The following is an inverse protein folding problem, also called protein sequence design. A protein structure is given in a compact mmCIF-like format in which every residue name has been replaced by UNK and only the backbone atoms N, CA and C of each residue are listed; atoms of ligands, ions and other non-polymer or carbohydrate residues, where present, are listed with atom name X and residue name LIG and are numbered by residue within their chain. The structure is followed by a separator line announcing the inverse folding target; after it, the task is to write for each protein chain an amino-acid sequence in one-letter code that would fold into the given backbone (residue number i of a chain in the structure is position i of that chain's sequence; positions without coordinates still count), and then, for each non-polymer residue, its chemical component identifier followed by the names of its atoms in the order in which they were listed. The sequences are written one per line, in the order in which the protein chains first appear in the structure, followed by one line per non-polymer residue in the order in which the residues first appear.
data_IF_822042154128
#
_entry.id   IF_822042154128
#
_cell.length_a   1.000
_cell.length_b   1.000
_cell.length_c   1.000
_cell.angle_alpha   90.00
_cell.angle_beta   90.00
_cell.angle_gamma   90.00
#
_symmetry.space_group_name_H-M   'P 1'
#
loop_
_entity.id
_entity.type
_entity.pdbx_description
1 polymer ?
#
# COMPACT_ATOMS: atom_id res chain seq x y z
N UNK A 1 -14.19 70.40 -36.12
CA UNK A 1 -14.73 69.69 -35.20
C UNK A 1 -15.64 68.29 -35.12
N UNK A 2 -16.34 68.37 -36.41
CA UNK A 2 -17.60 67.17 -36.44
C UNK A 2 -16.12 65.68 -36.96
N UNK A 3 -15.36 66.07 -38.11
CA UNK A 3 -14.50 65.19 -38.28
C UNK A 3 -13.59 64.46 -36.83
N UNK A 4 -13.38 64.92 -36.12
CA UNK A 4 -12.63 64.44 -34.83
C UNK A 4 -13.50 63.76 -34.07
N UNK A 5 -14.72 64.05 -33.38
CA UNK A 5 -15.59 63.83 -32.72
C UNK A 5 -15.99 62.10 -33.34
N UNK A 6 -16.04 62.21 -34.51
CA UNK A 6 -16.09 60.51 -35.68
C UNK A 6 -14.83 59.92 -35.25
N UNK A 7 -13.41 60.52 -35.76
CA UNK A 7 -12.39 59.77 -35.21
C UNK A 7 -12.41 59.03 -33.58
N UNK A 8 -12.25 60.23 -32.56
CA UNK A 8 -12.67 59.42 -31.49
C UNK A 8 -13.91 58.16 -30.80
N UNK A 9 -14.59 58.32 -31.66
CA UNK A 9 -15.87 57.64 -31.41
C UNK A 9 -15.72 56.59 -32.32
N UNK A 10 -15.02 55.97 -33.43
CA UNK A 10 -14.85 55.01 -33.77
C UNK A 10 -13.37 54.14 -33.15
N UNK A 11 -12.53 54.76 -32.80
CA UNK A 11 -11.46 54.19 -31.51
C UNK A 11 -11.74 53.73 -30.24
N UNK A 12 -12.88 54.70 -29.76
CA UNK A 12 -13.18 53.87 -28.49
C UNK A 12 -14.30 52.50 -28.97
N UNK A 13 -15.21 52.30 -29.43
CA UNK A 13 -15.85 51.84 -30.25
C UNK A 13 -14.83 50.05 -30.75
N UNK A 14 -13.88 50.51 -31.01
CA UNK A 14 -12.84 49.53 -31.34
C UNK A 14 -12.22 49.01 -29.74
N UNK A 15 -11.62 49.75 -29.11
CA UNK A 15 -11.25 49.65 -27.93
C UNK A 15 -12.11 48.47 -27.01
N UNK A 16 -13.53 49.10 -27.11
CA UNK A 16 -14.63 48.22 -26.21
C UNK A 16 -14.70 46.88 -26.89
N UNK A 17 -14.55 46.59 -28.12
CA UNK A 17 -14.95 45.07 -28.79
C UNK A 17 -13.78 44.46 -28.53
N UNK A 18 -12.44 45.04 -28.26
CA UNK A 18 -11.34 44.16 -27.88
C UNK A 18 -11.13 43.95 -26.34
N UNK A 19 -12.04 44.37 -25.41
CA UNK A 19 -12.28 43.54 -23.89
C UNK A 19 -13.15 42.58 -23.84
N UNK A 20 -14.19 42.26 -24.69
CA UNK A 20 -15.01 41.20 -24.79
C UNK A 20 -14.59 39.97 -25.13
N UNK A 21 -13.21 39.55 -25.67
CA UNK A 21 -12.84 38.25 -25.65
C UNK A 21 -12.08 37.89 -24.58
N UNK A 22 -12.30 37.86 -23.73
CA UNK A 22 -11.67 37.26 -22.27
C UNK A 22 -12.48 35.88 -22.55
N UNK A 23 -12.32 35.15 -23.03
CA UNK A 23 -12.48 33.50 -23.12
C UNK A 23 -12.40 33.17 -21.74
N UNK A 24 -13.60 32.85 -20.95
CA UNK A 24 -14.05 32.78 -19.83
C UNK A 24 -12.95 31.09 -20.24
N UNK A 25 -11.69 31.16 -19.86
CA UNK A 25 -11.53 29.46 -19.24
C UNK A 25 -12.48 28.92 -18.73
N UNK A 26 -13.16 28.31 -19.49
CA UNK A 26 -13.91 27.05 -18.70
C UNK A 26 -12.79 26.22 -17.64
N UNK A 27 -12.71 26.66 -16.61
CA UNK A 27 -11.80 25.17 -16.09
C UNK A 27 -12.19 24.53 -16.47
N UNK A 28 -10.64 23.30 -17.04
CA UNK A 28 -10.82 22.00 -17.12
C UNK A 28 -11.21 21.01 -16.28
N UNK A 29 -12.18 20.13 -16.70
CA UNK A 29 -12.83 19.11 -15.35
C UNK A 29 -11.66 18.71 -14.85
N UNK A 30 -11.53 17.97 -13.36
CA UNK A 30 -10.63 17.48 -13.06
C UNK A 30 -10.44 15.86 -13.53
N UNK A 31 -9.59 15.46 -12.89
CA UNK A 31 -9.23 14.01 -13.27
C UNK A 31 -9.81 13.34 -11.22
N UNK A 32 -10.85 12.58 -12.11
CA UNK A 32 -10.77 12.35 -10.23
C UNK A 32 -10.67 10.73 -10.29
N UNK A 33 -9.96 10.97 -9.31
CA UNK A 33 -8.77 9.35 -8.71
C UNK A 33 -10.11 8.92 -7.86
N UNK A 34 -10.65 7.93 -7.90
CA UNK A 34 -11.07 7.20 -6.15
C UNK A 34 -9.77 6.73 -5.58
N UNK A 35 -9.73 6.38 -4.24
CA UNK A 35 -9.82 5.90 -3.04
C UNK A 35 -10.27 4.87 -2.33
N UNK A 36 -10.36 3.68 -2.44
CA UNK A 36 -10.82 2.78 -1.95
C UNK A 36 -9.64 2.34 -0.40
N UNK A 37 -9.96 2.62 0.63
CA UNK A 37 -9.51 2.32 1.58
C UNK A 37 -10.24 1.98 3.12
N UNK A 38 -9.90 1.12 3.89
CA UNK A 38 -10.16 0.40 5.14
C UNK A 38 -10.33 2.22 6.07
N UNK A 39 -10.93 3.29 6.13
CA UNK A 39 -11.09 4.38 6.61
C UNK A 39 -11.46 4.50 8.14
N UNK A 40 -12.49 3.31 7.99
CA UNK A 40 -12.96 3.10 9.39
C UNK A 40 -12.63 1.10 9.46
N UNK A 41 -13.27 0.35 11.13
CA UNK A 41 -12.58 -0.66 11.10
C UNK A 41 -11.12 -1.03 11.60
N UNK A 42 -10.62 -2.66 11.83
CA UNK A 42 -9.71 -2.78 12.61
C UNK A 42 -8.58 -2.35 11.80
N UNK A 43 -8.87 -1.62 10.83
CA UNK A 43 -7.42 -1.46 9.78
C UNK A 43 -7.41 0.44 9.59
N UNK A 44 -8.29 1.02 10.03
CA UNK A 44 -8.36 2.44 10.07
C UNK A 44 -7.34 3.35 10.07
N UNK A 45 -6.17 3.00 11.00
CA UNK A 45 -4.85 3.46 11.25
C UNK A 45 -3.86 3.32 9.53
N UNK A 46 -4.02 2.48 8.96
CA UNK A 46 -3.80 2.18 7.66
C UNK A 46 -4.44 3.24 6.49
N UNK A 47 -5.63 2.87 6.72
CA UNK A 47 -6.39 3.69 5.57
C UNK A 47 -6.65 4.59 5.85
N UNK A 48 -6.69 5.26 6.67
CA UNK A 48 -7.14 6.95 7.31
C UNK A 48 -5.49 7.47 6.73
N UNK A 49 -4.17 7.18 6.95
CA UNK A 49 -3.06 7.91 6.55
C UNK A 49 -2.86 7.65 4.63
N UNK A 50 -3.29 6.28 4.19
CA UNK A 50 -3.71 5.70 2.53
C UNK A 50 -4.00 7.22 1.98
N UNK A 51 -5.33 7.53 2.39
CA UNK A 51 -6.34 8.64 1.74
C UNK A 51 -6.01 9.87 1.90
N UNK A 52 -4.77 10.15 3.34
CA UNK A 52 -4.04 11.43 3.80
C UNK A 52 -2.95 11.47 2.47
N UNK A 53 -2.06 10.30 2.49
CA UNK A 53 -0.82 10.29 1.22
C UNK A 53 -1.42 10.93 0.28
N UNK A 54 -2.50 9.77 -0.87
CA UNK A 54 -3.42 9.97 -1.99
C UNK A 54 -3.49 11.89 -2.35
N UNK A 55 -4.18 12.57 -1.00
CA UNK A 55 -4.63 13.96 -0.89
C UNK A 55 -3.47 14.71 -0.94
N UNK A 56 -2.06 14.14 -0.51
CA UNK A 56 -0.64 15.39 -0.68
C UNK A 56 0.00 14.90 -1.98
N UNK A 57 -0.50 13.30 -3.01
CA UNK A 57 -0.24 13.36 -4.03
C UNK A 57 -0.45 14.41 -5.11
N UNK A 58 -1.86 14.52 -4.88
CA UNK A 58 -2.74 15.10 -5.64
C UNK A 58 -2.41 16.74 -5.34
N UNK A 59 -2.09 17.08 -4.51
CA UNK A 59 -1.61 18.28 -4.21
C UNK A 59 -0.36 18.54 -4.70
N UNK A 60 0.66 17.90 -4.58
CA UNK A 60 1.77 18.33 -4.93
C UNK A 60 1.62 18.30 -6.69
N UNK A 61 1.31 17.22 -7.35
CA UNK A 61 0.42 17.05 -8.55
C UNK A 61 -0.24 18.87 -8.74
N UNK A 62 -1.00 19.14 -8.44
CA UNK A 62 -2.01 20.52 -8.71
C UNK A 62 -0.86 21.60 -8.75
N UNK A 63 0.20 21.75 -7.03
CA UNK A 63 0.61 22.52 -7.04
C UNK A 63 1.81 23.00 -8.55
N UNK A 64 2.36 22.19 -9.41
CA UNK A 64 2.91 21.79 -9.97
C UNK A 64 2.18 22.12 -11.69
N UNK A 65 0.87 22.76 -11.43
CA UNK A 65 -0.18 22.91 -13.03
C UNK A 65 -1.06 21.92 -13.26
N UNK A 66 -1.03 20.95 -12.59
CA UNK A 66 -2.31 19.67 -13.00
C UNK A 66 -1.43 18.64 -14.17
N UNK A 67 -2.31 17.65 -14.74
CA UNK A 67 -1.84 17.15 -16.00
C UNK A 67 -2.77 17.14 -16.78
N UNK A 68 -2.38 16.80 -17.47
CA UNK A 68 -3.29 16.63 -19.59
C UNK A 68 -3.75 17.62 -19.84
N UNK A 69 -2.96 18.56 -20.08
CA UNK A 69 -3.62 20.01 -20.26
C UNK A 69 -3.81 20.93 -19.10
N UNK A 70 -3.48 20.89 -17.73
CA UNK A 70 -3.75 22.04 -16.75
C UNK A 70 -5.01 21.22 -15.89
N UNK A 71 -5.22 20.04 -15.97
CA UNK A 71 -6.56 19.43 -14.93
C UNK A 71 -6.36 18.96 -13.81
N UNK A 72 -6.72 19.50 -12.55
CA UNK A 72 -6.37 19.59 -11.11
C UNK A 72 -6.47 18.10 -11.20
N UNK A 73 -6.10 17.18 -10.08
CA UNK A 73 -6.27 16.05 -9.63
C UNK A 73 -7.29 16.27 -8.62
N UNK A 74 -8.21 15.64 -8.25
CA UNK A 74 -9.66 15.79 -7.20
C UNK A 74 -9.28 14.20 -6.91
N UNK A 75 -9.11 13.71 -5.19
CA UNK A 75 -9.35 12.78 -4.57
C UNK A 75 -10.86 12.60 -4.51
N UNK A 76 -11.33 11.24 -4.53
CA UNK A 76 -12.39 10.92 -3.86
C UNK A 76 -12.59 9.91 -2.95
N UNK A 77 -12.92 9.68 -1.81
CA UNK A 77 -12.85 8.75 -0.54
C UNK A 77 -13.90 7.65 -0.75
N UNK A 78 -13.94 6.11 -0.49
CA UNK A 78 -14.54 4.90 -0.25
C UNK A 78 -13.77 4.60 1.14
N UNK A 79 -14.85 4.17 1.52
CA UNK A 79 -14.55 3.27 2.61
C UNK A 79 -15.34 2.15 2.59
N UNK A 80 -14.44 1.06 2.41
CA UNK A 80 -14.57 -0.54 2.66
C UNK A 80 -14.42 -1.67 4.18
N UNK A 81 -14.34 -0.65 5.01
CA UNK A 81 -14.43 -1.34 6.57
C UNK A 81 -13.30 -2.06 6.45
N UNK A 82 -12.22 -2.17 5.90
CA UNK A 82 -11.13 -3.55 5.96
C UNK A 82 -11.86 -5.00 5.97
N UNK A 83 -13.38 -5.12 4.75
CA UNK A 83 -13.97 -5.76 4.62
C UNK A 83 -14.22 -6.42 3.09
N UNK A 84 -14.32 -7.36 2.73
CA UNK A 84 -14.32 -7.92 1.69
C UNK A 84 -15.91 -7.45 1.17
N UNK A 85 -17.24 -7.24 1.72
CA UNK A 85 -18.31 -7.22 1.65
C UNK A 85 -18.25 -5.88 0.73
N UNK A 86 -18.12 -5.03 2.31
CA UNK A 86 -18.13 -3.44 2.24
C UNK A 86 -16.86 -2.87 0.82
N UNK A 87 -15.36 -3.53 0.69
CA UNK A 87 -14.91 -3.08 -0.64
C UNK A 87 -15.56 -3.80 -1.70
N UNK A 88 -16.08 -4.51 -1.92
CA UNK A 88 -17.33 -5.11 -3.22
C UNK A 88 -18.46 -4.18 -3.08
N UNK A 89 -18.51 -3.42 -1.97
CA UNK A 89 -19.85 -2.38 -2.25
C UNK A 89 -19.26 -0.65 -2.51
N UNK A 90 -18.36 -0.57 -2.22
CA UNK A 90 -17.25 0.61 -2.37
C UNK A 90 -16.80 0.33 -4.03
N UNK A 91 -16.18 -0.71 -4.40
CA UNK A 91 -16.14 -0.56 -5.71
C UNK A 91 -17.24 -0.56 -6.81
N UNK A 92 -18.42 -1.28 -6.49
CA UNK A 92 -19.60 -1.00 -7.07
C UNK A 92 -20.03 0.55 -7.16
N UNK A 93 -19.93 1.67 -6.15
CA UNK A 93 -20.11 3.23 -6.17
C UNK A 93 -18.93 3.80 -7.45
N UNK A 94 -17.98 3.12 -7.03
CA UNK A 94 -16.95 3.90 -8.23
C UNK A 94 -17.59 3.99 -9.42
N UNK A 95 -17.80 2.34 -9.56
CA UNK A 95 -17.80 2.42 -11.28
C UNK A 95 -19.57 2.44 -11.91
N UNK A 96 -19.88 3.03 -10.83
CA UNK A 96 -21.15 3.67 -11.55
C UNK A 96 -21.65 5.26 -11.87
N UNK A 97 -20.02 5.99 -10.87
CA UNK A 97 -19.94 7.17 -11.05
C UNK A 97 -19.15 7.83 -12.39
N UNK A 98 -19.37 7.87 -13.45
CA UNK A 98 -18.63 7.83 -14.42
C UNK A 98 -17.67 9.20 -14.67
N UNK A 99 -17.43 10.41 -13.33
CA UNK A 99 -16.27 11.07 -13.92
C UNK A 99 -15.01 10.24 -12.97
N UNK A 100 -15.07 9.06 -12.59
CA UNK A 100 -13.71 8.53 -12.18
C UNK A 100 -13.15 8.19 -13.22
N UNK A 101 -12.09 8.03 -13.08
CA UNK A 101 -11.06 8.12 -14.21
C UNK A 101 -10.34 6.37 -13.91
N UNK A 102 -9.75 6.79 -12.59
CA UNK A 102 -8.69 5.23 -11.87
C UNK A 102 -9.30 4.81 -10.32
N UNK A 103 -8.89 4.29 -10.22
CA UNK A 103 -9.25 3.66 -8.87
C UNK A 103 -7.46 3.71 -8.11
N UNK A 104 -7.49 4.38 -6.67
CA UNK A 104 -6.07 3.35 -5.91
C UNK A 104 -7.39 2.64 -5.09
N UNK A 105 -6.51 1.47 -5.47
CA UNK A 105 -7.33 -0.22 -4.47
C UNK A 105 -6.81 -0.27 -3.05
N UNK A 106 -7.30 -0.80 -2.91
CA UNK A 106 -7.02 -1.31 -1.01
C UNK A 106 -6.01 -1.53 -0.28
N UNK A 107 -6.07 -1.91 0.44
CA UNK A 107 -4.88 -2.26 1.94
C UNK A 107 -4.96 -3.81 1.71
N UNK A 108 -6.26 -3.97 2.11
CA UNK A 108 -6.30 -5.53 2.39
C UNK A 108 -6.37 -6.58 1.00
N UNK A 109 -5.59 -8.24 1.24
CA UNK A 109 -5.84 -8.89 0.14
C UNK A 109 -7.48 -9.72 -0.29
N UNK A 110 -7.73 -9.80 0.64
CA UNK A 110 -9.46 -10.30 0.84
C UNK A 110 -10.35 -9.13 0.05
N UNK A 111 -10.11 -7.85 0.55
CA UNK A 111 -11.12 -6.73 -0.19
C UNK A 111 -10.67 -6.26 -1.43
N UNK A 112 -9.16 -6.79 -2.04
CA UNK A 112 -9.00 -6.28 -3.13
C UNK A 112 -9.38 -7.71 -4.22
N UNK A 113 -9.47 -8.80 -3.77
CA UNK A 113 -10.07 -9.66 -4.39
C UNK A 113 -11.44 -9.46 -4.73
N UNK A 114 -12.54 -8.80 -3.59
CA UNK A 114 -13.47 -8.74 -3.98
C UNK A 114 -13.93 -7.72 -4.89
N UNK A 115 -13.42 -6.54 -4.89
CA UNK A 115 -13.02 -5.86 -5.71
C UNK A 115 -12.67 -5.33 -7.05
N UNK A 116 -11.66 -6.44 -7.45
CA UNK A 116 -10.68 -6.49 -8.69
C UNK A 116 -11.84 -6.94 -9.46
N UNK A 117 -12.81 -7.92 -9.51
CA UNK A 117 -13.62 -8.69 -10.53
C UNK A 117 -14.59 -7.49 -11.22
N UNK A 118 -14.62 -6.47 -10.43
CA UNK A 118 -16.05 -5.57 -10.72
C UNK A 118 -15.20 -4.21 -11.18
N UNK A 119 -14.31 -3.85 -10.88
CA UNK A 119 -13.73 -2.71 -11.38
C UNK A 119 -12.90 -3.73 -13.10
N UNK A 120 -12.56 -4.62 -12.85
CA UNK A 120 -12.51 -5.41 -14.47
C UNK A 120 -12.99 -5.63 -15.25
N UNK A 121 -14.67 -6.10 -14.79
CA UNK A 121 -15.54 -6.15 -15.93
C UNK A 121 -16.24 -4.25 -16.12
N UNK A 122 -15.61 -3.10 -15.48
CA UNK A 122 -16.28 -2.21 -16.23
C UNK A 122 -14.84 -0.94 -16.26
N UNK A 123 -13.38 -1.84 -17.06
CA UNK A 123 -12.29 -1.62 -17.74
C UNK A 123 -11.81 -0.15 -17.20
N UNK A 124 -11.79 -0.44 -15.39
CA UNK A 124 -11.43 0.49 -14.78
C UNK A 124 -10.03 0.08 -14.24
N UNK A 125 -8.87 1.35 -13.94
CA UNK A 125 -7.89 1.22 -13.86
C UNK A 125 -7.93 0.70 -12.56
N UNK A 126 -7.64 0.11 -11.81
CA UNK A 126 -7.43 -0.21 -10.26
C UNK A 126 -5.64 -0.28 -9.94
N UNK A 127 -5.35 0.42 -9.17
CA UNK A 127 -3.57 -0.25 -8.36
C UNK A 127 -3.66 -0.50 -7.00
N UNK A 128 -3.28 -1.34 -6.52
CA UNK A 128 -3.88 -1.76 -5.16
C UNK A 128 -2.15 -1.45 -4.77
N UNK A 129 -2.31 -1.14 -3.20
CA UNK A 129 -1.37 0.03 -2.36
C UNK A 129 -0.64 -1.24 -1.28
N UNK A 130 -1.93 -2.13 -0.81
CA UNK A 130 -1.07 -2.58 0.18
C UNK A 130 -1.32 -4.16 -0.41
N UNK A 131 -2.30 -4.69 -1.32
CA UNK A 131 -2.23 -6.51 -1.65
C UNK A 131 -1.32 -7.32 -2.07
N UNK A 132 -0.54 -7.95 -0.75
CA UNK A 132 0.46 -8.84 -1.32
C UNK A 132 0.03 -9.86 -1.97
N UNK A 133 -0.99 -10.38 -1.88
CA UNK A 133 -1.49 -12.06 -2.27
C UNK A 133 -0.85 -12.21 -3.74
N UNK A 134 -0.30 -13.46 -3.83
CA UNK A 134 0.22 -14.01 -5.14
C UNK A 134 -0.77 -13.91 -6.22
N UNK A 135 -1.70 -14.56 -5.68
CA UNK A 135 -3.36 -15.01 -6.63
C UNK A 135 -3.82 -14.06 -7.66
N UNK A 136 -3.74 -12.74 -7.07
CA UNK A 136 -4.23 -10.91 -7.31
C UNK A 136 -3.89 -11.18 -8.99
N UNK A 137 -2.80 -11.04 -9.37
CA UNK A 137 -2.28 -10.82 -10.04
C UNK A 137 -2.68 -12.26 -11.28
N UNK A 138 -2.83 -13.17 -10.86
CA UNK A 138 -2.65 -14.29 -11.60
C UNK A 138 -3.97 -14.83 -12.38
N UNK A 139 -5.19 -14.01 -12.06
CA UNK A 139 -6.07 -14.38 -12.78
C UNK A 139 -6.32 -13.10 -14.18
N UNK A 140 -5.52 -12.81 -15.13
CA UNK A 140 -5.40 -12.22 -16.04
C UNK A 140 -6.37 -11.09 -16.15
N UNK A 141 -6.06 -9.99 -15.41
CA UNK A 141 -6.45 -8.85 -14.85
C UNK A 141 -6.17 -8.12 -15.91
N UNK A 142 -6.26 -7.37 -16.92
CA UNK A 142 -5.89 -5.89 -17.86
C UNK A 142 -5.62 -5.05 -17.00
N UNK A 143 -6.87 -4.69 -16.02
CA UNK A 143 -6.59 -3.23 -15.67
C UNK A 143 -6.50 -3.22 -13.96
N UNK A 144 -6.09 -4.65 -13.27
CA UNK A 144 -5.18 -4.66 -12.08
C UNK A 144 -3.55 -4.32 -12.36
N UNK A 145 -3.53 -3.50 -11.60
CA UNK A 145 -2.20 -3.11 -10.67
C UNK A 145 -1.37 -3.13 -9.66
N UNK A 146 -0.50 -3.32 -9.10
CA UNK A 146 -0.21 -2.94 -7.51
C UNK A 146 1.54 -1.90 -7.37
N UNK A 147 1.46 -1.65 -6.44
CA UNK A 147 2.53 -0.89 -6.01
C UNK A 147 3.54 -1.39 -4.88
N UNK A 148 2.77 -1.53 -4.28
CA UNK A 148 3.65 -2.75 -3.20
C UNK A 148 3.92 -4.22 -3.40
N UNK A 149 4.95 -4.97 -2.81
CA UNK A 149 5.07 -6.10 -2.95
C UNK A 149 4.98 -7.32 -3.04
N UNK A 150 5.31 -8.53 -2.68
CA UNK A 150 4.19 -9.65 -3.68
C UNK A 150 4.77 -10.27 -2.06
N UNK A 151 3.40 -11.85 -1.71
CA UNK A 151 3.70 -12.54 -0.35
C UNK A 151 5.08 -13.36 -0.95
N UNK A 152 5.04 -14.02 -2.39
CA UNK A 152 5.89 -14.87 -2.29
C UNK A 152 7.51 -14.46 -2.29
N UNK A 153 8.13 -12.96 -2.71
CA UNK A 153 9.18 -12.11 -2.78
C UNK A 153 9.08 -11.98 -1.01
N UNK A 154 8.33 -11.81 0.08
CA UNK A 154 8.11 -11.92 1.59
C UNK A 154 8.89 -13.46 2.09
N UNK A 155 8.23 -14.23 1.35
CA UNK A 155 8.30 -15.73 1.89
C UNK A 155 10.17 -16.05 1.52
N UNK A 156 10.68 -15.82 0.19
CA UNK A 156 12.23 -15.88 0.09
C UNK A 156 12.91 -15.31 0.98
N UNK A 157 12.63 -14.07 0.80
CA UNK A 157 13.57 -13.07 2.10
C UNK A 157 13.53 -13.96 3.55
N UNK A 158 12.17 -14.45 4.30
CA UNK A 158 12.34 -15.07 5.46
C UNK A 158 13.08 -16.04 5.35
N UNK A 159 12.78 -16.83 4.38
CA UNK A 159 13.53 -18.22 4.20
C UNK A 159 14.78 -17.93 3.85
N UNK A 160 15.48 -17.14 3.15
CA UNK A 160 16.89 -16.98 3.52
C UNK A 160 17.32 -16.72 4.37
N UNK A 161 17.08 -14.94 5.24
CA UNK A 161 17.30 -14.36 6.30
C UNK A 161 17.03 -15.27 7.52
N UNK A 162 16.24 -15.87 7.52
CA UNK A 162 15.97 -16.38 9.29
C UNK A 162 16.75 -17.30 9.24
N UNK A 163 16.89 -18.27 9.03
CA UNK A 163 17.89 -19.90 9.49
C UNK A 163 19.15 -19.56 9.37
N UNK A 164 19.84 -18.51 8.59
CA UNK A 164 20.98 -18.10 8.21
C UNK A 164 21.19 -17.26 9.69
N UNK A 165 20.60 -15.65 10.10
CA UNK A 165 20.86 -14.80 10.78
C UNK A 165 20.66 -15.44 11.91
N UNK A 166 20.32 -16.13 12.33
CA UNK A 166 19.32 -16.43 13.83
C UNK A 166 19.66 -17.85 14.13
N UNK A 167 20.25 -18.65 13.24
CA UNK A 167 20.83 -20.35 13.04
C UNK A 167 19.83 -20.73 13.60
N UNK A 168 18.15 -20.67 13.06
CA UNK A 168 16.93 -21.23 13.28
C UNK A 168 16.81 -22.36 12.47
N UNK A 169 16.41 -23.49 13.13
CA UNK A 169 16.17 -25.19 12.67
C UNK A 169 14.63 -25.41 12.96
N UNK A 170 14.36 -24.63 14.02
CA UNK A 170 12.55 -25.07 14.14
C UNK A 170 11.86 -24.06 13.92
N UNK A 171 11.21 -23.80 13.54
CA UNK A 171 10.52 -22.90 12.96
C UNK A 171 8.73 -23.17 13.19
N UNK A 172 8.24 -22.05 13.75
CA UNK A 172 6.54 -22.39 13.77
C UNK A 172 6.28 -21.44 13.17
N UNK A 173 5.27 -21.36 12.59
CA UNK A 173 4.03 -20.61 11.83
C UNK A 173 2.51 -20.22 12.10
N UNK A 174 1.73 -19.32 12.29
CA UNK A 174 1.00 -19.26 13.15
C UNK A 174 0.03 -18.11 11.97
N UNK A 175 -0.69 -17.97 11.12
CA UNK A 175 -1.49 -17.49 10.17
C UNK A 175 -2.87 -16.57 10.79
N UNK A 176 -3.76 -15.85 10.39
CA UNK A 176 -4.95 -15.47 10.85
C UNK A 176 -6.39 -15.69 10.29
N UNK A 177 -6.12 -16.84 9.24
CA UNK A 177 -7.34 -17.10 8.41
C UNK A 177 -7.18 -15.97 7.66
N UNK A 178 -6.85 -15.04 6.98
CA UNK A 178 -7.31 -13.96 6.12
C UNK A 178 -6.12 -14.83 5.01
N UNK A 179 -7.00 -14.23 3.62
CA UNK A 179 -5.89 -14.88 2.36
C UNK A 179 -4.76 -14.10 2.03
N UNK A 180 -4.33 -13.35 2.50
CA UNK A 180 -3.74 -12.56 2.83
C UNK A 180 -2.35 -13.21 3.75
N UNK A 181 -2.57 -13.69 5.18
CA UNK A 181 -1.87 -14.05 6.06
C UNK A 181 -1.73 -15.97 5.56
N UNK A 182 -2.70 -16.47 4.93
CA UNK A 182 -2.48 -17.81 4.26
C UNK A 182 -1.49 -18.16 2.90
N UNK A 183 -1.88 -16.81 2.01
CA UNK A 183 -0.72 -16.82 1.02
C UNK A 183 0.76 -16.52 1.92
N UNK A 184 1.16 -15.64 2.32
CA UNK A 184 2.39 -15.15 3.40
C UNK A 184 3.06 -16.68 3.93
N UNK A 185 1.97 -17.63 4.45
CA UNK A 185 2.15 -18.65 4.94
C UNK A 185 2.78 -19.75 4.13
N UNK A 186 2.07 -20.12 3.33
CA UNK A 186 2.40 -21.15 2.66
C UNK A 186 3.61 -20.66 1.65
N UNK A 187 3.88 -19.86 0.74
CA UNK A 187 4.58 -18.86 -0.21
C UNK A 187 5.85 -19.16 0.75
N UNK A 188 6.08 -18.45 2.47
CA UNK A 188 6.99 -18.78 3.09
C UNK A 188 7.28 -20.59 3.21
N UNK A 189 6.55 -21.19 3.41
CA UNK A 189 6.46 -22.67 3.45
C UNK A 189 7.04 -23.24 2.11
N UNK A 190 6.99 -22.49 1.09
CA UNK A 190 7.45 -22.96 -0.22
C UNK A 190 8.87 -22.46 -0.91
N UNK A 191 9.30 -21.44 -0.22
CA UNK A 191 10.52 -21.07 0.09
C UNK A 191 11.27 -21.86 0.99
N UNK A 192 11.15 -21.98 2.30
CA UNK A 192 11.92 -23.19 2.89
C UNK A 192 12.22 -24.35 2.73
N UNK A 193 11.37 -25.15 1.57
CA UNK A 193 11.20 -26.63 1.33
C UNK A 193 12.75 -26.89 0.89
N UNK A 194 13.21 -26.57 0.02
CA UNK A 194 14.62 -26.73 -0.20
C UNK A 194 15.16 -27.15 1.00
N UNK A 195 15.75 -26.21 1.88
CA UNK A 195 16.25 -26.27 3.18
C UNK A 195 15.81 -27.71 4.38
N UNK A 196 13.97 -27.85 4.05
CA UNK A 196 13.36 -28.49 4.69
C UNK A 196 13.41 -30.01 4.03
N UNK A 197 14.04 -30.03 2.44
CA UNK A 197 14.59 -31.49 2.37
C UNK A 197 15.86 -31.76 2.54
N UNK A 198 16.55 -30.69 2.25
CA UNK A 198 17.98 -31.08 2.79
C UNK A 198 18.38 -31.44 4.39
N UNK A 199 17.31 -31.33 5.21
CA UNK A 199 17.03 -31.15 6.92
C UNK A 199 17.51 -30.23 7.51
N UNK A 200 18.06 -29.09 7.27
CA UNK A 200 18.64 -27.75 7.43
C UNK A 200 17.36 -27.45 8.67
N UNK A 201 16.10 -27.19 7.96
CA UNK A 201 15.30 -26.32 8.95
C UNK A 201 14.26 -27.68 9.19
N UNK A 202 13.03 -27.19 9.80
CA UNK A 202 11.69 -27.65 10.27
C UNK A 202 10.80 -26.97 10.44
N UNK A 203 9.35 -27.21 10.02
CA UNK A 203 8.40 -26.48 10.51
C UNK A 203 8.10 -27.53 11.66
N UNK A 204 8.05 -27.22 13.17
CA UNK A 204 7.72 -27.86 13.74
C UNK A 204 6.17 -27.28 14.63
N UNK A 205 5.35 -26.29 14.01
CA UNK A 205 4.36 -25.75 14.33
C UNK A 205 3.55 -25.22 12.97
N UNK A 206 2.50 -25.40 12.53
CA UNK A 206 1.59 -24.71 11.68
C UNK A 206 0.27 -24.98 11.95
N UNK A 207 -0.72 -23.60 12.17
CA UNK A 207 -1.48 -23.61 12.87
C UNK A 207 -2.18 -21.98 12.70
N UNK A 208 -3.94 -21.68 12.89
CA UNK A 208 -4.25 -21.03 12.56
C UNK A 208 -5.10 -20.33 13.40
N UNK A 209 -5.04 -18.84 13.63
CA UNK A 209 -6.03 -18.14 14.59
C UNK A 209 -7.33 -17.42 13.50
N UNK A 210 -8.34 -16.99 14.19
CA UNK A 210 -9.02 -15.88 13.60
C UNK A 210 -9.33 -14.73 13.71
N UNK A 211 -9.35 -13.49 13.06
CA UNK A 211 -9.43 -12.15 13.10
C UNK A 211 -10.06 -11.61 14.29
N UNK A 212 -11.14 -12.42 14.54
CA UNK A 212 -12.30 -11.72 15.47
C UNK A 212 -11.30 -12.12 17.40
N UNK A 213 -10.45 -13.67 17.03
CA UNK A 213 -10.27 -14.24 18.55
C UNK A 213 -9.19 -12.99 19.53
N UNK A 214 -9.84 -13.21 20.71
CA UNK A 214 -8.78 -12.45 21.84
C UNK A 214 -7.80 -13.33 23.20
N UNK A 215 -8.20 -14.58 22.48
CA UNK A 215 -7.61 -15.33 23.26
C UNK A 215 -7.00 -16.06 22.57
N UNK A 216 -5.89 -16.30 22.42
CA UNK A 216 -4.63 -16.82 21.86
C UNK A 216 -3.91 -17.70 22.64
N UNK A 217 -4.05 -17.79 23.82
CA UNK A 217 -3.44 -18.74 25.28
C UNK A 217 -3.47 -20.58 24.48
N UNK A 218 -4.63 -20.72 24.45
CA UNK A 218 -4.87 -22.42 24.21
C UNK A 218 -3.47 -22.96 22.94
N UNK A 219 -3.41 -22.15 21.63
CA UNK A 219 -2.76 -22.58 20.41
C UNK A 219 -1.02 -22.02 20.61
N UNK A 220 -0.92 -20.98 21.74
CA UNK A 220 0.62 -20.36 22.33
C UNK A 220 1.27 -21.36 23.21
N UNK A 221 0.17 -22.17 23.80
CA UNK A 221 0.59 -23.36 24.45
C UNK A 221 1.07 -24.06 23.91
N UNK A 222 0.21 -25.05 22.79
CA UNK A 222 0.57 -25.91 21.47
C UNK A 222 1.76 -25.42 21.29
N UNK A 223 2.06 -24.46 20.80
CA UNK A 223 3.08 -23.66 19.85
C UNK A 223 4.86 -23.91 21.11
N UNK A 224 4.60 -23.85 22.05
CA UNK A 224 5.31 -23.54 22.93
C UNK A 224 6.22 -25.08 23.83
N UNK A 225 5.20 -26.11 23.27
CA UNK A 225 5.46 -27.65 23.14
C UNK A 225 6.43 -27.97 22.38
N UNK A 226 5.85 -27.46 21.08
CA UNK A 226 6.60 -27.55 20.04
C UNK A 226 8.15 -27.19 20.34
N UNK A 227 8.54 -26.30 20.53
CA UNK A 227 10.14 -25.57 21.17
C UNK A 227 10.86 -25.24 19.88
N UNK A 228 9.96 -24.11 19.48
CA UNK A 228 10.21 -23.22 18.16
C UNK A 228 11.66 -22.45 18.16
N UNK A 229 12.60 -22.61 17.63
CA UNK A 229 13.48 -21.05 18.08
C UNK A 229 13.24 -19.60 16.83
N UNK A 230 11.85 -20.11 16.24
CA UNK A 230 11.44 -18.94 15.76
C UNK A 230 9.70 -18.90 15.31
N UNK A 231 9.29 -18.10 16.10
CA UNK A 231 7.85 -18.24 15.74
C UNK A 231 7.48 -16.88 14.90
N UNK A 232 6.70 -17.26 13.50
CA UNK A 232 6.55 -16.16 12.42
C UNK A 232 5.14 -16.50 12.39
N UNK A 233 4.67 -15.22 12.76
CA UNK A 233 3.23 -14.60 12.66
C UNK A 233 2.85 -13.65 11.65
N UNK A 234 2.06 -14.56 10.41
CA UNK A 234 2.12 -13.95 9.27
C UNK A 234 0.73 -13.24 9.11
N UNK A 235 -0.10 -13.01 9.97
CA UNK A 235 -1.35 -12.03 10.15
C UNK A 235 -1.27 -10.59 10.08
N UNK A 236 -2.45 -9.81 11.13
CA UNK A 236 -1.66 -8.26 10.95
C UNK A 236 -1.83 -7.98 12.55
N UNK A 237 -1.58 -6.50 12.74
CA UNK A 237 -1.03 -6.34 13.80
C UNK A 237 -1.73 -5.98 15.12
N UNK A 238 -3.42 -5.99 14.76
CA UNK A 238 -4.19 -5.95 16.21
C UNK A 238 -4.54 -7.38 16.90
N UNK A 239 -4.27 -8.86 15.88
CA UNK A 239 -3.88 -10.10 16.92
C UNK A 239 -2.67 -10.41 17.13
N UNK A 240 -1.53 -9.75 16.56
CA UNK A 240 -0.29 -9.79 16.50
C UNK A 240 0.26 -9.26 17.83
N UNK A 241 -0.47 -8.09 18.62
CA UNK A 241 -0.05 -7.42 19.48
C UNK A 241 -0.83 -7.88 20.57
N UNK A 242 -1.85 -8.91 20.70
CA UNK A 242 -2.41 -9.78 21.50
C UNK A 242 -1.83 -10.83 21.80
N UNK A 243 -0.84 -11.30 20.34
CA UNK A 243 -0.40 -12.59 20.46
C UNK A 243 1.13 -12.17 21.33
N UNK A 244 1.78 -11.09 21.19
CA UNK A 244 2.86 -11.09 21.87
C UNK A 244 2.61 -10.60 23.14
N UNK A 245 1.40 -10.12 23.42
CA UNK A 245 1.23 -10.02 25.08
C UNK A 245 0.88 -11.29 25.95
N UNK A 246 0.58 -12.13 25.16
CA UNK A 246 -0.64 -13.73 25.66
C UNK A 246 0.86 -14.39 25.75
N UNK A 247 1.83 -14.43 24.46
CA UNK A 247 2.86 -15.14 24.70
C UNK A 247 4.07 -14.73 25.71
N UNK A 248 4.13 -13.76 25.92
CA UNK A 248 5.05 -13.23 27.26
C UNK A 248 4.32 -13.65 28.47
N UNK A 249 3.20 -13.54 28.60
CA UNK A 249 2.49 -14.52 29.78
C UNK A 249 2.63 -15.35 30.03
N UNK A 250 2.39 -16.78 28.87
CA UNK A 250 3.09 -17.45 29.45
C UNK A 250 4.42 -18.16 28.83
N UNK A 251 5.07 -17.30 29.33
CA UNK A 251 6.82 -17.35 29.14
C UNK A 251 7.22 -18.63 27.61
N UNK A 252 6.21 -17.91 26.57
CA UNK A 252 7.24 -18.19 25.12
C UNK A 252 8.25 -17.75 24.94
N UNK A 253 10.08 -18.47 25.15
CA UNK A 253 10.79 -18.10 24.63
C UNK A 253 11.09 -18.36 23.38
N UNK A 254 11.51 -17.56 22.19
CA UNK A 254 11.91 -17.82 20.91
C UNK A 254 11.77 -17.06 19.80
N UNK A 255 12.54 -16.77 18.73
CA UNK A 255 12.49 -15.49 18.67
C UNK A 255 10.90 -15.57 17.63
N UNK A 256 10.60 -14.00 18.06
CA UNK A 256 9.44 -13.55 17.46
C UNK A 256 9.23 -12.52 16.01
N UNK A 257 8.97 -13.14 15.02
CA UNK A 257 8.80 -12.41 13.49
C UNK A 257 7.68 -12.47 13.29
N UNK A 258 6.92 -11.02 12.70
CA UNK A 258 5.95 -10.59 12.01
C UNK A 258 6.24 -10.32 10.87
N UNK A 259 5.10 -10.78 10.07
CA UNK A 259 5.14 -10.18 8.30
C UNK A 259 4.71 -8.90 8.19
N UNK A 260 4.75 -8.29 7.15
CA UNK A 260 4.54 -6.94 7.05
C UNK A 260 3.50 -5.91 7.09
N UNK A 261 2.11 -6.67 7.59
CA UNK A 261 0.91 -6.72 8.18
C UNK A 261 1.29 -6.26 9.74
N UNK A 262 1.92 -7.18 10.29
CA UNK A 262 2.08 -6.15 11.91
C UNK A 262 2.97 -5.65 12.03
N UNK A 263 3.96 -4.90 11.27
CA UNK A 263 4.37 -3.54 11.45
C UNK A 263 3.69 -2.47 11.42
N UNK A 264 3.14 -1.50 12.80
CA UNK A 264 2.12 -0.73 13.01
C UNK A 264 2.34 0.11 14.27
N UNK A 265 3.04 1.07 14.39
CA UNK A 265 2.56 1.95 15.82
C UNK A 265 1.67 1.31 16.66
N UNK A 266 0.05 0.90 16.13
CA UNK A 266 -0.69 0.21 16.89
C UNK A 266 -0.05 -1.13 17.44
N UNK A 267 0.30 -1.53 16.95
CA UNK A 267 0.84 -2.79 17.50
C UNK A 267 1.71 -2.67 18.42
N UNK A 268 2.88 -1.77 18.73
CA UNK A 268 4.04 -1.20 19.73
C UNK A 268 2.68 -0.73 20.89
N UNK A 269 1.54 0.29 20.28
CA UNK A 269 0.51 0.70 21.70
C UNK A 269 -0.52 -0.63 22.45
N UNK A 270 -0.69 -1.45 21.20
CA UNK A 270 -1.32 -2.60 21.78
C UNK A 270 -0.83 -3.73 22.94
N UNK A 271 0.43 -3.91 22.43
CA UNK A 271 1.00 -4.79 22.77
C UNK A 271 1.79 -4.37 24.04
N UNK A 272 2.68 -3.15 24.35
CA UNK A 272 3.11 -2.24 25.03
C UNK A 272 4.62 -2.48 24.59
N UNK A 273 5.27 -1.26 24.76
CA UNK A 273 6.90 -1.46 24.71
C UNK A 273 7.86 -2.46 24.98
N UNK A 274 7.78 -2.98 25.98
CA UNK A 274 8.40 -4.10 27.05
C UNK A 274 7.76 -5.15 26.75
N UNK A 275 6.52 -5.33 25.70
CA UNK A 275 6.43 -6.67 25.32
C UNK A 275 6.85 -6.71 23.79
N UNK A 276 6.28 -5.64 23.36
CA UNK A 276 6.70 -5.83 21.41
C UNK A 276 8.31 -5.53 21.32
N UNK A 277 9.34 -5.33 22.45
CA UNK A 277 11.11 -5.21 22.10
C UNK A 277 11.48 -6.44 22.01
N UNK A 278 12.05 -6.35 20.92
CA UNK A 278 12.66 -7.54 20.06
C UNK A 278 11.80 -8.28 19.03
N UNK A 279 10.77 -7.85 18.78
CA UNK A 279 10.11 -8.04 17.99
C UNK A 279 10.50 -7.94 16.41
N UNK A 280 11.11 -8.91 15.59
CA UNK A 280 11.55 -8.95 14.28
C UNK A 280 10.00 -8.76 13.50
N UNK A 281 10.54 -7.82 12.27
CA UNK A 281 9.51 -8.08 10.98
C UNK A 281 10.22 -7.71 9.43
N UNK A 282 9.44 -8.88 9.11
CA UNK A 282 9.63 -8.63 7.16
C UNK A 282 8.94 -7.70 7.05
N UNK A 283 9.52 -6.55 6.20
CA UNK A 283 9.05 -5.37 5.35
C UNK A 283 9.56 -4.94 4.25
N UNK A 284 9.14 -4.26 3.60
CA UNK A 284 9.64 -2.93 2.93
C UNK A 284 10.40 -2.13 3.51
N UNK A 285 10.65 -1.14 2.70
CA UNK A 285 11.56 -0.14 3.27
C UNK A 285 10.53 0.90 3.96
N UNK A 286 10.90 1.12 5.22
CA UNK A 286 10.33 2.03 5.81
C UNK A 286 10.06 3.79 5.24
N UNK A 287 9.32 5.17 5.46
CA UNK A 287 9.06 6.02 4.68
C UNK A 287 10.29 6.81 5.11
N UNK A 288 11.21 6.17 6.32
CA UNK A 288 12.30 7.20 6.98
C UNK A 288 14.08 6.54 6.34
N UNK A 289 13.60 5.23 5.36
CA UNK A 289 14.80 4.56 4.23
C UNK A 289 15.07 5.02 3.02
N UNK A 290 13.46 6.04 2.54
CA UNK A 290 13.55 6.65 1.54
C UNK A 290 14.36 7.76 1.16
N UNK A 291 15.33 7.65 0.20
CA UNK A 291 16.28 8.78 0.05
C UNK A 291 16.24 9.55 -1.44
N UNK A 292 15.09 9.24 -2.31
CA UNK A 292 14.66 9.68 -3.17
C UNK A 292 14.57 11.06 -3.63
N UNK A 293 14.90 12.08 -4.16
CA UNK A 293 14.08 13.22 -4.42
C UNK A 293 12.43 13.54 -4.30
N UNK A 294 11.70 12.30 -4.68
CA UNK A 294 10.48 12.33 -4.68
C UNK A 294 9.77 12.02 -3.51
N UNK A 295 10.85 11.06 -3.08
CA UNK A 295 10.62 10.87 -1.36
C UNK A 295 10.30 12.23 -0.46
N UNK A 296 11.58 12.88 -0.49
CA UNK A 296 11.92 13.50 0.14
C UNK A 296 10.59 14.78 -0.06
N UNK A 297 10.28 15.34 -0.94
CA UNK A 297 9.37 16.51 -1.27
C UNK A 297 8.51 16.02 -0.67
N UNK A 298 7.63 15.10 -1.13
CA UNK A 298 6.52 13.89 -0.45
C UNK A 298 6.52 14.03 1.28
N UNK A 299 7.17 13.33 1.82
CA UNK A 299 7.42 13.69 3.01
C UNK A 299 7.35 14.81 3.70
N UNK A 300 8.08 15.85 3.17
CA UNK A 300 8.38 17.03 3.68
C UNK A 300 6.61 17.86 3.29
N UNK A 301 5.95 17.28 1.96
CA UNK A 301 4.82 18.21 1.96
C UNK A 301 3.54 17.51 3.00
N UNK A 302 4.04 15.93 3.56
CA UNK A 302 2.96 15.21 3.92
C UNK A 302 3.46 15.70 5.78
N UNK A 303 4.51 15.78 6.34
CA UNK A 303 4.42 16.27 7.34
C UNK A 303 4.04 17.75 7.58
N UNK A 304 4.22 18.90 6.57
CA UNK A 304 3.52 20.10 6.55
C UNK A 304 2.12 20.15 7.10
N UNK A 305 1.54 19.06 6.27
CA UNK A 305 0.10 19.03 6.55
C UNK A 305 -0.54 18.40 7.51
N UNK A 306 0.24 17.22 8.27
CA UNK A 306 -0.35 16.43 9.25
C UNK A 306 0.33 16.46 10.81
N UNK A 307 1.86 17.00 10.33
CA UNK A 307 2.16 17.11 11.46
C UNK A 307 3.65 16.31 11.73
N UNK A 308 3.22 14.93 11.24
CA UNK A 308 4.23 13.51 10.68
C UNK A 308 4.29 13.21 9.89
N UNK A 309 5.33 12.21 10.13
CA UNK A 309 5.44 11.36 8.34
C UNK A 309 4.95 10.18 8.43
N UNK A 310 4.44 9.23 7.42
CA UNK A 310 3.28 7.80 7.51
C UNK A 310 4.50 7.19 8.20
N UNK A 311 3.90 6.53 9.39
CA UNK A 311 4.58 5.81 10.23
C UNK A 311 4.67 3.99 9.36
N UNK A 312 4.03 3.82 8.21
CA UNK A 312 4.25 2.85 7.35
C UNK A 312 4.59 3.01 6.05
N UNK A 313 4.94 1.83 5.26
CA UNK A 313 5.23 1.93 3.73
C UNK A 313 3.85 2.10 3.13
N UNK A 314 2.97 1.96 3.39
CA UNK A 314 1.67 1.79 2.63
C UNK A 314 0.74 2.29 2.07
N UNK A 315 0.92 3.54 2.96
CA UNK A 315 0.55 5.02 2.18
C UNK A 315 1.16 5.76 1.65
N UNK A 316 2.57 5.33 1.49
CA UNK A 316 3.42 5.37 0.36
C UNK A 316 3.48 5.25 -1.07
N UNK A 317 2.73 3.94 -1.26
CA UNK A 317 2.44 2.79 -2.04
C UNK A 317 1.01 3.66 -2.87
N UNK A 318 0.35 4.00 -1.51
CA UNK A 318 -1.04 4.59 -2.32
C UNK A 318 -1.02 5.86 -2.61
N UNK A 319 -0.07 6.72 -2.53
CA UNK A 319 0.77 8.02 -3.13
C UNK A 319 0.94 7.67 -4.30
N UNK A 320 1.79 6.75 -4.08
CA UNK A 320 2.72 6.19 -5.68
C UNK A 320 1.92 5.72 -6.70
N UNK A 321 0.59 5.08 -6.35
CA UNK A 321 -0.64 4.51 -7.48
C UNK A 321 -1.39 6.29 -7.72
N UNK A 322 -1.80 6.91 -6.93
CA UNK A 322 -1.96 8.28 -7.55
C UNK A 322 -0.79 8.82 -8.74
N UNK A 323 0.42 9.00 -8.26
CA UNK A 323 1.38 9.11 -9.09
C UNK A 323 1.36 8.53 -10.37
N UNK A 324 1.59 7.41 -10.56
CA UNK A 324 1.54 6.59 -11.63
C UNK A 324 0.34 6.95 -12.59
N UNK A 325 -1.41 6.34 -11.85
CA UNK A 325 -2.30 7.11 -12.46
C UNK A 325 -2.57 8.65 -13.36
N UNK A 326 -1.85 9.16 -12.24
CA UNK A 326 -1.73 10.81 -13.20
C UNK A 326 -0.44 11.15 -14.23
N UNK A 327 0.16 10.53 -14.20
CA UNK A 327 1.48 10.11 -15.22
C UNK A 327 0.75 9.40 -16.61
N UNK A 328 0.39 8.01 -16.30
CA UNK A 328 -0.23 7.60 -17.57
C UNK A 328 -1.47 8.26 -18.49
N UNK A 329 -2.59 8.83 -17.14
CA UNK A 329 -3.52 9.88 -17.95
C UNK A 329 -2.50 11.26 -18.61
N UNK A 330 -1.64 12.21 -18.11
CA UNK A 330 -1.24 12.93 -18.93
C UNK A 330 -0.03 12.24 -20.02
N UNK A 331 0.04 11.04 -20.12
CA UNK A 331 0.36 10.56 -21.62
C UNK A 331 -0.16 10.41 -22.60
N UNK A 332 -1.53 9.47 -22.27
CA UNK A 332 -2.20 8.95 -22.99
C UNK A 332 -4.10 9.29 -22.85
N UNK A 333 -4.32 9.99 -22.06
CA UNK A 333 -5.51 10.80 -21.50
C UNK A 333 -6.26 9.61 -20.71
N UNK A 334 -8.07 10.03 -20.71
CA UNK A 334 -8.44 9.18 -19.32
C UNK A 334 -8.92 8.10 -20.12
N UNK A 335 -8.67 7.37 -21.43
CA UNK A 335 -9.29 6.41 -22.10
C UNK A 335 -8.28 4.75 -21.43
N UNK A 336 -9.24 3.54 -20.80
CA UNK A 336 -8.71 2.90 -19.74
C UNK A 336 -8.35 1.80 -20.19
N UNK A 337 -8.27 1.71 -21.83
CA UNK A 337 -7.99 0.58 -22.79
C UNK A 337 -6.27 1.45 -22.89
N UNK A 338 -5.99 2.35 -23.52
CA UNK A 338 -5.02 3.34 -23.83
C UNK A 338 -4.12 3.12 -22.12
N UNK A 339 -5.09 3.64 -21.29
CA UNK A 339 -3.72 3.65 -19.94
C UNK A 339 -3.35 2.18 -18.95
N UNK A 340 -3.95 1.21 -19.76
CA UNK A 340 -3.81 -0.40 -18.88
C UNK A 340 -2.50 -0.47 -20.67
N UNK A 341 -2.39 -0.27 -21.64
CA UNK A 341 -1.66 -0.72 -22.68
C UNK A 341 -0.05 0.19 -22.13
N UNK A 342 -0.48 1.67 -21.84
CA UNK A 342 0.19 2.52 -21.55
C UNK A 342 1.15 1.42 -19.75
N UNK A 343 0.57 0.99 -18.86
CA UNK A 343 0.69 1.03 -17.91
C UNK A 343 1.86 -0.72 -17.82
N UNK A 344 1.24 -1.83 -18.82
CA UNK A 344 1.59 -2.92 -18.89
C UNK A 344 3.33 -2.61 -19.89
N UNK A 345 3.35 -1.80 -20.95
CA UNK A 345 4.04 -2.20 -21.80
C UNK A 345 5.24 -0.63 -21.95
N UNK A 346 4.59 0.58 -21.52
CA UNK A 346 5.64 1.50 -21.44
C UNK A 346 5.78 2.66 -20.13
N UNK A 347 5.51 2.23 -18.98
CA UNK A 347 5.62 2.50 -17.83
C UNK A 347 6.67 1.77 -17.26
N UNK A 348 8.15 2.33 -17.61
CA UNK A 348 9.51 1.65 -17.10
C UNK A 348 9.95 2.64 -16.07
N UNK A 349 10.54 2.52 -15.18
CA UNK A 349 11.05 3.31 -14.29
C UNK A 349 10.58 4.73 -14.10
N UNK A 350 8.88 4.92 -13.98
CA UNK A 350 8.23 6.09 -14.18
C UNK A 350 8.87 6.98 -12.24
N UNK A 351 9.27 8.01 -12.29
CA UNK A 351 9.38 8.30 -10.92
C UNK A 351 8.37 8.44 -9.95
N UNK A 352 8.87 7.23 -8.61
CA UNK A 352 7.67 7.41 -7.86
C UNK A 352 8.62 8.05 -6.63
N UNK A 353 7.56 8.09 -5.81
CA UNK A 353 8.04 8.45 -4.06
C UNK A 353 8.69 6.92 -3.91
N UNK A 354 8.61 5.68 -4.12
CA UNK A 354 9.42 4.63 -3.63
C UNK A 354 10.56 4.33 -4.87
N UNK A 355 11.07 4.91 -5.33
CA UNK A 355 11.92 4.92 -6.40
C UNK A 355 11.36 5.01 -7.60
N UNK A 356 12.04 4.70 -8.70
CA UNK A 356 11.32 4.10 -10.90
C UNK A 356 10.69 2.90 -9.96
N UNK A 357 9.25 3.04 -10.79
CA UNK A 357 8.43 2.12 -10.39
C UNK A 357 7.86 1.12 -11.93
N UNK A 358 7.76 0.28 -12.33
CA UNK A 358 7.63 -0.75 -13.45
C UNK A 358 6.78 -2.23 -13.25
N UNK A 359 6.01 -2.06 -14.37
CA UNK A 359 5.59 -3.77 -13.74
C UNK A 359 5.38 -4.45 -14.50
N UNK A 360 5.31 -5.65 -14.01
CA UNK A 360 5.50 -7.33 -14.86
C UNK A 360 4.37 -7.06 -16.06
N UNK A 361 4.51 -8.04 -16.61
CA UNK A 361 3.27 -8.18 -17.57
C UNK A 361 1.78 -8.62 -17.22
N UNK A 362 1.69 -9.08 -15.93
CA UNK A 362 1.23 -9.09 -14.98
C UNK A 362 0.31 -8.13 -14.12
N UNK A 363 1.02 -6.80 -14.40
CA UNK A 363 0.53 -5.44 -13.59
C UNK A 363 1.29 -5.78 -11.82
N UNK A 364 1.85 -6.59 -11.29
CA UNK A 364 3.05 -6.36 -10.01
C UNK A 364 4.14 -5.50 -10.42
N UNK A 365 4.19 -4.84 -9.40
CA UNK A 365 5.40 -4.17 -9.27
C UNK A 365 7.18 -4.86 -9.17
N UNK A 366 8.11 -4.38 -10.02
CA UNK A 366 8.95 -5.06 -10.16
C UNK A 366 9.82 -4.54 -8.86
N UNK A 367 10.74 -5.34 -8.25
CA UNK A 367 12.09 -4.71 -7.68
C UNK A 367 12.06 -4.12 -6.13
N UNK A 368 10.70 -4.60 -5.78
CA UNK A 368 10.07 -4.06 -4.12
C UNK A 368 11.17 -4.90 -3.35
N UNK A 369 12.78 -4.41 -2.17
CA UNK A 369 12.97 -5.16 -1.52
C UNK A 369 12.22 -5.53 -0.13
N UNK A 370 12.76 -6.66 0.65
CA UNK A 370 12.43 -6.85 1.20
C UNK A 370 13.61 -6.65 2.62
N UNK A 371 13.31 -6.14 4.22
CA UNK A 371 14.41 -6.12 4.83
C UNK A 371 13.40 -6.55 6.31
N UNK A 372 14.28 -6.50 7.07
CA UNK A 372 14.53 -7.23 8.55
C UNK A 372 14.25 -5.82 9.16
N UNK A 373 13.55 -5.84 9.91
CA UNK A 373 12.92 -4.63 11.22
C UNK A 373 13.24 -5.05 12.21
N UNK A 374 13.82 -4.66 13.69
CA UNK A 374 13.56 -4.69 15.05
C UNK A 374 12.66 -3.75 15.70
N UNK A 375 11.46 -4.33 16.43
CA UNK A 375 11.21 -2.92 18.22
C UNK A 375 12.73 -2.72 18.85
N UNK A 376 12.74 -1.42 18.97
CA UNK A 376 13.92 -1.00 19.58
C UNK A 376 13.32 -0.99 21.09
N UNK A 377 14.23 -0.47 22.35
CA UNK A 377 14.30 0.16 23.51
C UNK A 377 12.97 0.93 23.87
N UNK A 378 12.87 1.90 22.81
CA UNK A 378 11.97 3.01 22.47
C UNK A 378 10.82 2.92 22.00
N UNK A 379 10.50 1.68 21.09
CA UNK A 379 9.15 1.34 20.61
C UNK A 379 9.21 1.45 19.55
N UNK A 380 10.50 1.86 18.54
CA UNK A 380 10.45 2.12 17.55
C UNK A 380 11.17 1.17 16.97
N UNK A 381 10.66 1.27 15.46
CA UNK A 381 11.25 0.04 14.51
C UNK A 381 12.40 0.55 13.94
N UNK A 382 13.65 -0.26 13.79
CA UNK A 382 14.82 0.05 13.15
C UNK A 382 15.01 -0.96 12.22
N UNK A 383 16.17 -0.78 11.54
CA UNK A 383 16.63 -2.02 10.55
C UNK A 383 17.48 -2.37 11.24
N UNK A 384 17.40 -3.96 11.83
CA UNK A 384 17.96 -5.28 12.27
C UNK A 384 19.25 -5.13 11.10
N UNK A 385 20.66 -5.37 11.86
CA UNK A 385 21.95 -5.34 11.61
C UNK A 385 22.56 -6.50 12.38
N UNK A 386 22.33 -7.72 11.48
CA UNK A 386 23.00 -8.90 12.52
C UNK A 386 24.50 -8.80 12.74
N UNK A 387 25.00 -7.72 12.09
CA UNK A 387 27.02 -7.42 12.36
C UNK A 387 26.80 -6.24 13.67
N UNK A 388 25.76 -5.79 14.33
CA UNK A 388 26.12 -5.13 15.71
C UNK A 388 25.47 -6.17 16.80
#
# INVERSE_FOLDING_TARGET
MKKLLTFALFTLCLALVSVCFATTATAAEPVVIAVQAPITGPWAFEGQMAVQSCKVAADLINRKGGIHGGRMVEIREFDDSGTPKDGALAAMKMVSQKDIVAAVSTYGSPTVEASSNIFEKRKMINIAYGATLVGLSQKNRNYFFRTCGRDDAQGIFFADFVPRHFNARRIAIVHNNTTFAIGVAEETQKALKPKIDAGEVKVVFYDAVNPEDRDFTPILTKLRESKPDVFYYTGHYPEGALIARQAKNIGLNCIFVGSNAVINDDFVKIAGVEVAKGWMMTQEPMPTELEYKESKEFLAAYKEKYGEIPSSPWPIYAADAVNIIAHAVDAVGTDPDAMADYLHNKADGVPGITGGIGFTAQGDREGVPYLMYQVNADGKYVIYNPKK
#
